data_IF_591563662315
#
_entry.id   IF_591563662315
#
_cell.length_a   1.000
_cell.length_b   1.000
_cell.length_c   1.000
_cell.angle_alpha   90.00
_cell.angle_beta   90.00
_cell.angle_gamma   90.00
#
_symmetry.space_group_name_H-M   'P 1'
#
loop_
_entity.id
_entity.type
_entity.pdbx_description
1 polymer ?
#
# COMPACT_ATOMS: atom_id res chain seq x y z
N UNK A 1 32.08 33.36 24.16
CA UNK A 1 32.20 32.14 23.47
C UNK A 1 32.31 31.00 23.19
N UNK A 2 33.03 30.15 24.24
CA UNK A 2 32.55 28.88 25.24
C UNK A 2 31.18 28.26 25.16
N UNK A 3 30.24 29.62 25.78
CA UNK A 3 28.97 29.19 26.57
C UNK A 3 28.20 28.76 25.55
N UNK A 4 28.13 29.14 24.00
CA UNK A 4 27.33 28.96 22.93
C UNK A 4 27.49 27.41 22.76
N UNK A 5 28.79 27.29 22.31
CA UNK A 5 29.35 25.51 21.38
C UNK A 5 28.83 24.80 22.49
N UNK A 6 28.71 24.48 23.81
CA UNK A 6 27.90 23.71 24.77
C UNK A 6 26.50 23.46 24.83
N UNK A 7 26.07 24.77 24.54
CA UNK A 7 24.22 24.52 23.71
C UNK A 7 24.02 24.33 22.44
N UNK A 8 25.01 24.51 21.40
CA UNK A 8 24.89 23.71 20.37
C UNK A 8 24.79 22.52 20.27
N UNK A 9 26.11 21.79 20.53
CA UNK A 9 26.61 20.10 21.07
C UNK A 9 25.15 19.62 21.45
N UNK A 10 24.30 20.52 23.12
CA UNK A 10 23.70 19.62 23.65
C UNK A 10 22.14 19.54 23.14
N UNK A 11 21.72 20.51 22.22
CA UNK A 11 20.89 20.52 21.22
C UNK A 11 20.94 19.79 20.10
N UNK A 12 22.15 19.28 19.49
CA UNK A 12 22.44 18.09 18.40
C UNK A 12 22.28 16.96 19.11
N UNK A 13 22.63 16.38 20.42
CA UNK A 13 22.64 15.62 21.27
C UNK A 13 20.66 14.97 21.02
N UNK A 14 20.28 16.79 21.80
CA UNK A 14 18.77 16.31 21.30
C UNK A 14 17.73 15.84 20.38
N UNK A 15 18.17 16.68 19.54
CA UNK A 15 17.72 16.14 18.56
C UNK A 15 18.46 14.62 17.58
N UNK A 16 19.44 13.94 17.64
CA UNK A 16 19.56 12.84 17.98
C UNK A 16 18.99 12.01 18.59
N UNK A 17 18.85 11.77 20.03
CA UNK A 17 18.24 11.36 20.30
C UNK A 17 16.38 11.28 20.10
N UNK A 18 15.99 11.87 19.41
CA UNK A 18 14.57 12.59 18.92
C UNK A 18 14.34 11.17 17.76
N UNK A 19 15.43 11.18 17.22
CA UNK A 19 15.24 10.37 15.51
C UNK A 19 15.40 9.21 15.91
N UNK A 20 15.97 8.45 16.86
CA UNK A 20 15.79 6.66 17.10
C UNK A 20 14.77 6.17 17.85
N UNK A 21 14.13 6.93 18.13
CA UNK A 21 12.93 6.79 18.66
C UNK A 21 11.27 6.21 17.25
N UNK A 22 11.85 7.20 16.22
CA UNK A 22 10.49 6.70 14.84
C UNK A 22 11.00 5.52 14.07
N UNK A 23 11.88 4.32 14.15
CA UNK A 23 12.46 3.38 13.77
C UNK A 23 11.48 2.34 14.17
N UNK A 24 11.58 2.14 15.88
CA UNK A 24 10.77 1.37 16.57
C UNK A 24 9.02 1.20 16.45
N UNK A 25 8.83 2.37 15.77
CA UNK A 25 7.25 2.50 15.99
C UNK A 25 6.83 1.82 14.59
N UNK A 26 6.99 0.97 13.89
CA UNK A 26 6.82 0.49 12.85
C UNK A 26 6.19 -0.98 13.07
N UNK A 27 5.60 -1.39 14.18
CA UNK A 27 5.07 -2.72 15.11
C UNK A 27 4.25 -3.49 13.91
N UNK A 28 3.72 -2.91 12.65
CA UNK A 28 2.69 -3.62 12.48
C UNK A 28 3.30 -3.93 10.83
N UNK A 29 4.17 -4.13 10.21
CA UNK A 29 4.54 -4.11 9.43
C UNK A 29 4.12 -6.02 8.45
N UNK A 30 2.81 -5.45 8.08
CA UNK A 30 2.30 -7.02 6.92
C UNK A 30 3.06 -7.07 5.95
N UNK A 31 4.23 -7.44 6.18
CA UNK A 31 5.52 -7.77 5.17
C UNK A 31 5.79 -9.41 4.43
N UNK A 32 5.26 -10.25 5.16
CA UNK A 32 5.57 -11.59 4.39
C UNK A 32 3.90 -12.33 4.51
N UNK A 33 4.39 -13.33 3.95
CA UNK A 33 3.10 -14.07 3.50
C UNK A 33 2.94 -14.57 5.08
N UNK A 34 2.92 -14.99 6.03
CA UNK A 34 3.31 -15.54 7.32
C UNK A 34 1.81 -14.64 7.93
N UNK A 35 1.95 -13.30 7.96
CA UNK A 35 0.99 -12.13 8.31
C UNK A 35 -0.28 -12.08 7.52
N UNK A 36 -0.48 -12.61 6.61
CA UNK A 36 -1.88 -12.85 5.29
C UNK A 36 -2.85 -13.81 6.32
N UNK A 37 -4.49 -13.22 6.37
CA UNK A 37 -5.04 -13.32 7.14
C UNK A 37 -5.58 -15.18 6.29
N UNK A 38 -5.37 -16.29 6.82
CA UNK A 38 -5.72 -17.07 6.41
C UNK A 38 -7.02 -17.40 5.67
N UNK A 39 -7.86 -16.84 6.35
CA UNK A 39 -9.48 -17.13 5.42
C UNK A 39 -9.44 -15.50 3.96
N UNK A 40 -9.28 -14.79 3.81
CA UNK A 40 -8.79 -13.81 3.35
C UNK A 40 -7.75 -14.97 1.71
N UNK A 41 -6.75 -15.30 2.38
CA UNK A 41 -5.94 -16.40 1.61
C UNK A 41 -6.81 -17.68 0.86
N UNK A 42 -7.56 -18.07 1.54
CA UNK A 42 -8.33 -19.08 0.91
C UNK A 42 -9.53 -18.91 0.17
N UNK A 43 -10.06 -17.70 0.56
CA UNK A 43 -11.42 -16.81 -0.58
C UNK A 43 -10.34 -16.28 -2.19
N UNK A 44 -8.56 -16.16 -1.95
CA UNK A 44 -8.38 -15.62 -3.13
C UNK A 44 -7.86 -16.46 -3.82
N UNK A 45 -7.72 -17.54 -3.24
CA UNK A 45 -6.77 -19.05 -3.82
C UNK A 45 -8.17 -19.66 -4.37
N UNK A 46 -9.44 -19.86 -3.98
CA UNK A 46 -10.91 -19.99 -4.57
C UNK A 46 -11.43 -19.07 -6.24
N UNK A 47 -11.29 -17.31 -5.98
CA UNK A 47 -11.34 -17.09 -7.21
C UNK A 47 -10.36 -17.32 -8.04
N UNK A 48 -8.86 -17.71 -7.86
CA UNK A 48 -7.63 -17.77 -8.62
C UNK A 48 -8.23 -18.97 -9.53
N UNK A 49 -8.32 -20.16 -8.30
CA UNK A 49 -8.77 -21.46 -8.95
C UNK A 49 -9.55 -21.41 -10.19
N UNK A 50 -11.15 -20.48 -9.87
CA UNK A 50 -12.24 -20.54 -10.88
C UNK A 50 -11.41 -19.65 -11.70
N UNK A 51 -10.64 -18.71 -12.25
CA UNK A 51 -10.54 -17.57 -13.08
C UNK A 51 -9.30 -18.13 -13.98
N UNK A 52 -7.96 -18.78 -13.26
CA UNK A 52 -7.01 -19.39 -13.85
C UNK A 52 -7.10 -20.17 -15.09
N UNK A 53 -7.90 -21.17 -14.82
CA UNK A 53 -8.37 -22.36 -15.75
C UNK A 53 -8.64 -21.89 -16.80
N UNK A 54 -9.11 -20.76 -17.38
CA UNK A 54 -9.24 -20.16 -17.97
C UNK A 54 -7.47 -19.31 -18.99
N UNK A 55 -7.72 -19.98 -20.17
CA UNK A 55 -6.10 -20.25 -20.88
C UNK A 55 -6.41 -18.45 -21.43
N UNK A 56 -7.57 -17.87 -22.19
CA UNK A 56 -7.67 -17.12 -22.65
C UNK A 56 -8.83 -16.04 -22.31
N UNK A 57 -8.72 -14.56 -22.14
CA UNK A 57 -9.96 -13.97 -21.41
C UNK A 57 -10.29 -12.70 -22.84
N UNK A 58 -11.69 -12.92 -22.97
CA UNK A 58 -12.08 -11.66 -23.98
C UNK A 58 -13.35 -11.32 -23.31
N UNK A 59 -13.07 -10.10 -23.12
CA UNK A 59 -14.29 -9.23 -22.42
C UNK A 59 -14.39 -7.73 -23.18
N UNK A 60 -15.39 -7.52 -22.85
CA UNK A 60 -16.23 -6.03 -23.23
C UNK A 60 -16.50 -5.52 -21.72
N UNK A 61 -16.01 -4.13 -21.33
CA UNK A 61 -16.40 -3.57 -20.20
C UNK A 61 -16.87 -1.66 -20.36
N UNK A 62 -17.36 -1.50 -19.19
CA UNK A 62 -17.77 -0.26 -19.30
C UNK A 62 -17.06 0.21 -17.91
N UNK A 63 -16.72 0.79 -17.64
CA UNK A 63 -15.75 1.90 -16.50
C UNK A 63 -16.81 2.96 -16.46
N UNK A 64 -16.95 3.08 -15.13
CA UNK A 64 -17.76 4.37 -14.67
C UNK A 64 -17.31 4.75 -13.30
N UNK A 65 -16.61 5.98 -13.07
CA UNK A 65 -15.77 6.83 -11.81
C UNK A 65 -17.29 7.77 -11.84
N UNK A 66 -17.50 7.57 -10.54
CA UNK A 66 -18.35 8.50 -9.72
C UNK A 66 -17.12 9.24 -8.67
N UNK A 67 -17.24 10.73 -8.64
CA UNK A 67 -16.42 11.46 -8.50
C UNK A 67 -17.70 12.80 -7.30
N UNK A 68 -17.73 12.60 -6.14
CA UNK A 68 -18.81 13.65 -5.47
C UNK A 68 -18.70 14.96 -6.16
N UNK A 69 -19.79 15.88 -6.63
CA UNK A 69 -19.67 17.65 -7.16
C UNK A 69 -19.06 16.97 -8.71
N UNK A 70 -18.89 16.02 -9.16
CA UNK A 70 -18.04 16.03 -10.57
C UNK A 70 -19.49 15.04 -11.15
N UNK A 71 -19.15 15.52 -12.98
CA UNK A 71 -19.44 14.67 -13.72
C UNK A 71 -19.21 13.34 -14.00
N UNK A 72 -20.25 12.26 -14.13
CA UNK A 72 -19.61 10.72 -13.97
C UNK A 72 -18.68 10.41 -15.71
N UNK A 73 -17.68 10.31 -14.98
CA UNK A 73 -16.45 9.62 -16.50
C UNK A 73 -17.09 8.32 -16.88
N UNK A 74 -17.32 7.91 -17.94
CA UNK A 74 -17.84 6.76 -18.45
C UNK A 74 -16.41 6.74 -19.70
N UNK A 75 -15.93 5.32 -19.42
CA UNK A 75 -15.13 4.65 -20.54
C UNK A 75 -15.69 3.35 -20.94
N UNK A 76 -15.77 2.89 -22.10
CA UNK A 76 -16.09 1.36 -22.44
C UNK A 76 -14.95 0.99 -23.60
N UNK A 77 -14.64 -0.18 -23.26
CA UNK A 77 -13.18 -0.68 -23.51
C UNK A 77 -13.67 -2.27 -23.97
N UNK A 78 -12.57 -2.82 -24.85
CA UNK A 78 -12.58 -4.36 -25.01
C UNK A 78 -10.84 -4.93 -24.77
N UNK A 79 -10.84 -6.21 -23.74
CA UNK A 79 -9.67 -6.49 -23.35
C UNK A 79 -9.49 -8.08 -23.37
N UNK A 80 -8.40 -8.25 -24.65
CA UNK A 80 -8.12 -9.68 -24.68
C UNK A 80 -7.43 -9.84 -24.57
N UNK A 81 -7.20 -10.75 -23.86
CA UNK A 81 -5.85 -11.49 -23.84
C UNK A 81 -5.46 -12.90 -23.68
N UNK A 82 -4.13 -13.49 -24.90
CA UNK A 82 -4.40 -15.22 -25.01
C UNK A 82 -2.82 -15.33 -24.23
#
# INVERSE_FOLDING_TARGET
>A
MLSQNTALLSLCTLVGLLWTTTLAAQERQYTSHADADPAATALLDAVREKYEAYHSLEARFKLTIEIPEEAPYEDEGYLAQA
#
